data_IF_150540963414
#
_entry.id   IF_150540963414
#
_cell.length_a   1.000
_cell.length_b   1.000
_cell.length_c   1.000
_cell.angle_alpha   90.00
_cell.angle_beta   90.00
_cell.angle_gamma   90.00
#
_symmetry.space_group_name_H-M   'P 1'
#
loop_
_entity.id
_entity.type
_entity.pdbx_description
1 polymer ?
#
# COMPACT_ATOMS: atom_id res chain seq x y z
N UNK A 1 -9.95 -16.59 6.95
CA UNK A 1 -11.17 -16.32 8.10
C UNK A 1 -12.33 -15.73 7.55
N UNK A 2 -13.70 -16.04 8.55
CA UNK A 2 -14.72 -15.83 8.09
C UNK A 2 -14.80 -14.44 8.27
N UNK A 3 -14.54 -13.78 8.82
CA UNK A 3 -14.58 -12.31 8.85
C UNK A 3 -14.39 -11.43 7.72
N UNK A 4 -13.61 -11.92 7.04
CA UNK A 4 -13.15 -11.13 5.69
C UNK A 4 -12.14 -9.77 5.95
N UNK A 5 -11.57 -10.03 7.35
CA UNK A 5 -10.68 -8.72 7.69
C UNK A 5 -9.11 -8.54 6.92
N UNK A 6 -8.68 -9.65 6.28
CA UNK A 6 -7.83 -9.73 5.50
C UNK A 6 -7.52 -8.92 4.27
N UNK A 7 -6.66 -7.85 3.93
CA UNK A 7 -6.89 -7.43 2.40
C UNK A 7 -6.61 -8.48 1.40
N UNK A 8 -5.40 -9.35 1.98
CA UNK A 8 -5.22 -10.05 0.21
C UNK A 8 -6.62 -10.96 0.29
N UNK A 9 -7.53 -11.72 1.13
CA UNK A 9 -8.55 -12.30 0.71
C UNK A 9 -9.10 -11.57 0.11
N UNK A 10 -9.50 -10.10 -0.09
CA UNK A 10 -10.41 -9.65 -0.51
C UNK A 10 -9.81 -9.84 -2.31
N UNK A 11 -8.42 -9.07 -2.32
CA UNK A 11 -7.42 -9.10 -3.42
C UNK A 11 -7.70 -9.88 -3.92
N UNK A 12 -7.18 -11.44 -3.78
CA UNK A 12 -7.67 -13.20 -4.05
C UNK A 12 -9.50 -13.29 -4.70
N UNK A 13 -10.30 -12.79 -3.69
CA UNK A 13 -11.89 -12.59 -4.18
C UNK A 13 -12.22 -11.68 -5.39
N UNK A 14 -11.50 -10.30 -5.44
CA UNK A 14 -11.45 -9.84 -6.94
C UNK A 14 -10.68 -10.48 -7.50
N UNK A 15 -9.44 -11.30 -8.01
CA UNK A 15 -8.82 -12.02 -8.70
C UNK A 15 -9.83 -13.15 -9.39
N UNK A 16 -10.62 -13.77 -8.45
CA UNK A 16 -11.26 -15.04 -8.28
C UNK A 16 -12.44 -14.65 -9.12
N UNK A 17 -13.24 -13.46 -8.79
CA UNK A 17 -14.77 -13.86 -8.98
C UNK A 17 -14.70 -12.32 -9.89
N UNK A 18 -13.84 -11.24 -9.93
CA UNK A 18 -13.60 -10.22 -10.65
C UNK A 18 -12.30 -9.93 -11.77
N UNK A 19 -12.53 -10.40 -12.24
CA UNK A 19 -10.66 -10.78 -13.28
C UNK A 19 -10.75 -9.40 -14.13
N UNK A 20 -11.80 -9.44 -14.35
CA UNK A 20 -11.56 -7.65 -15.21
C UNK A 20 -11.65 -6.40 -14.57
N UNK A 21 -11.70 -6.65 -13.05
CA UNK A 21 -11.13 -5.16 -12.37
C UNK A 21 -9.78 -5.89 -11.78
N UNK A 22 -9.63 -6.81 -11.86
CA UNK A 22 -8.30 -7.46 -11.14
C UNK A 22 -7.24 -7.20 -12.28
N UNK A 23 -7.48 -7.05 -13.91
CA UNK A 23 -6.49 -6.89 -14.53
C UNK A 23 -6.37 -5.90 -14.71
N UNK A 24 -7.70 -4.80 -14.55
CA UNK A 24 -7.02 -3.47 -14.79
C UNK A 24 -6.79 -2.64 -13.25
N UNK A 25 -6.84 -3.40 -12.32
CA UNK A 25 -5.91 -2.80 -11.76
C UNK A 25 -4.70 -2.82 -11.35
N UNK A 26 -3.83 -1.80 -11.39
CA UNK A 26 -2.57 -0.92 -11.60
C UNK A 26 -1.86 -0.97 -10.19
N UNK A 27 -2.54 -1.30 -9.09
CA UNK A 27 -1.86 -1.09 -7.76
C UNK A 27 -3.35 -1.79 -6.69
N UNK A 28 -2.56 -2.47 -5.60
CA UNK A 28 -3.51 -2.41 -4.13
C UNK A 28 -3.06 -1.99 -3.39
N UNK A 29 -3.30 -0.57 -2.52
CA UNK A 29 -3.18 0.18 -1.64
C UNK A 29 -4.27 -0.46 -0.38
N UNK A 30 -3.70 0.14 0.93
CA UNK A 30 -4.98 -0.11 2.20
C UNK A 30 -5.41 1.70 2.12
N UNK A 31 -6.44 1.64 2.43
CA UNK A 31 -7.11 2.96 2.47
C UNK A 31 -6.22 4.81 2.51
N UNK A 32 -5.24 4.63 3.62
CA UNK A 32 -4.43 5.69 3.48
C UNK A 32 -3.66 5.55 3.39
N UNK A 33 -2.44 4.88 2.27
CA UNK A 33 -1.61 4.35 1.25
C UNK A 33 -2.44 5.29 0.23
N UNK A 34 -3.55 4.88 -0.10
CA UNK A 34 -4.38 5.69 -1.54
C UNK A 34 -4.38 7.34 -1.31
N UNK A 35 -4.67 7.61 0.00
CA UNK A 35 -4.69 9.29 0.36
C UNK A 35 -3.43 9.79 0.11
N UNK A 36 -2.04 8.77 0.76
CA UNK A 36 -0.80 9.34 0.49
C UNK A 36 -0.78 9.41 -0.75
N UNK A 37 -1.21 8.29 -1.71
CA UNK A 37 -0.70 8.55 -3.18
C UNK A 37 -1.75 9.83 -3.82
N UNK A 38 -2.68 10.17 -3.26
CA UNK A 38 -3.93 11.10 -4.07
C UNK A 38 -3.15 12.67 -3.54
N UNK A 39 -2.40 12.71 -2.05
CA UNK A 39 -1.46 13.59 -1.64
C UNK A 39 -0.45 13.88 -2.41
N UNK A 40 0.40 12.88 -2.69
CA UNK A 40 2.07 13.21 -2.70
C UNK A 40 2.31 12.55 -4.02
N UNK A 41 1.26 11.88 -5.18
CA UNK A 41 1.72 11.32 -6.31
C UNK A 41 2.19 10.12 -6.11
N UNK A 42 2.94 9.70 -4.73
CA UNK A 42 3.19 8.92 -4.62
C UNK A 42 2.90 6.66 -4.40
N UNK A 43 3.31 6.30 -5.37
CA UNK A 43 2.56 4.84 -4.49
C UNK A 43 4.18 3.86 -3.71
N UNK A 44 2.93 4.15 -2.06
CA UNK A 44 3.83 3.31 -1.25
C UNK A 44 3.12 2.95 -0.13
N UNK A 45 3.88 2.31 0.35
CA UNK A 45 2.83 1.49 1.50
C UNK A 45 3.86 1.43 2.84
N UNK A 46 3.23 1.85 4.26
CA UNK A 46 4.17 1.62 5.19
C UNK A 46 4.22 -0.19 5.59
N UNK A 47 5.60 -0.32 6.61
CA UNK A 47 5.47 -1.36 6.86
C UNK A 47 3.55 -2.12 7.22
N UNK A 48 3.61 -1.03 8.43
CA UNK A 48 2.09 -1.28 9.03
C UNK A 48 1.00 -1.77 8.23
N UNK A 49 0.94 -0.85 7.40
CA UNK A 49 -0.02 -1.67 6.44
C UNK A 49 0.25 -2.41 5.65
N UNK A 50 1.15 -2.57 4.92
CA UNK A 50 1.42 -4.12 4.19
C UNK A 50 1.59 -5.34 4.75
N UNK A 51 1.88 -5.27 6.41
CA UNK A 51 2.16 -6.65 7.09
C UNK A 51 0.51 -7.36 7.22
N UNK A 52 -0.42 -6.31 7.19
CA UNK A 52 -1.86 -6.85 6.95
C UNK A 52 -2.02 -7.78 6.23
N UNK A 53 -1.53 -7.76 5.02
CA UNK A 53 -1.58 -8.93 3.79
C UNK A 53 -0.95 -10.20 3.70
N UNK A 54 -0.31 -10.47 5.00
CA UNK A 54 0.46 -11.49 4.99
C UNK A 54 1.45 -11.90 4.17
N UNK A 55 1.83 -11.22 3.07
CA UNK A 55 2.55 -11.84 2.19
C UNK A 55 4.18 -11.10 2.39
N UNK A 56 4.58 -10.16 3.54
CA UNK A 56 5.62 -9.80 3.78
C UNK A 56 6.27 -10.91 4.43
N UNK A 57 7.92 -10.79 4.44
CA UNK A 57 8.59 -11.46 5.38
C UNK A 57 9.21 -10.37 6.41
N UNK A 58 9.05 -10.62 7.40
CA UNK A 58 9.32 -9.94 8.77
C UNK A 58 10.37 -10.38 9.51
N UNK A 59 10.68 -10.84 9.67
CA UNK A 59 11.79 -11.83 10.80
C UNK A 59 13.05 -10.60 10.86
N UNK A 60 13.08 -10.08 9.75
CA UNK A 60 14.46 -9.56 10.18
C UNK A 60 13.74 -7.66 9.95
N UNK A 61 14.37 -7.23 11.17
CA UNK A 61 13.20 -5.68 10.96
C UNK A 61 14.15 -4.74 10.22
N UNK A 62 14.93 -5.14 9.64
CA UNK A 62 15.97 -4.09 8.57
C UNK A 62 15.89 -4.41 7.33
N UNK A 63 15.50 -5.72 7.18
CA UNK A 63 15.05 -6.24 5.65
C UNK A 63 13.71 -6.80 5.43
N UNK A 64 12.99 -6.29 5.68
CA UNK A 64 11.08 -6.25 5.63
C UNK A 64 11.09 -6.17 4.06
N UNK A 65 10.16 -7.42 3.61
CA UNK A 65 10.41 -7.00 1.97
C UNK A 65 9.15 -8.44 1.32
N UNK A 66 8.89 -8.30 0.54
CA UNK A 66 7.56 -9.03 0.08
C UNK A 66 8.44 -11.12 -0.24
N UNK A 67 7.46 -11.44 0.72
CA UNK A 67 7.83 -12.84 0.56
C UNK A 67 7.58 -13.87 -0.76
N UNK A 68 8.43 -13.30 -1.75
CA UNK A 68 8.16 -14.56 -3.11
C UNK A 68 7.21 -15.61 -3.04
N UNK A 69 7.53 -16.63 -2.66
CA UNK A 69 7.21 -17.67 -2.49
C UNK A 69 5.69 -18.02 -2.02
N UNK A 70 5.51 -16.88 -0.71
CA UNK A 70 3.57 -16.76 -0.45
C UNK A 70 3.38 -16.39 -1.69
N UNK A 71 3.25 -14.89 -2.41
CA UNK A 71 3.13 -14.66 -3.42
C UNK A 71 2.76 -15.14 -4.87
N UNK A 72 3.94 -16.37 -5.12
CA UNK A 72 3.64 -17.43 -6.22
C UNK A 72 2.58 -18.44 -5.41
N UNK A 73 2.51 -18.72 -4.21
CA UNK A 73 1.46 -19.42 -3.91
C UNK A 73 0.38 -19.31 -3.98
N UNK A 74 -0.08 -18.07 -3.77
CA UNK A 74 -1.82 -17.54 -3.53
C UNK A 74 -1.47 -16.74 -5.53
N UNK A 75 -0.72 -17.20 -6.23
CA UNK A 75 -0.86 -16.29 -7.97
C UNK A 75 -1.39 -15.24 -7.65
N UNK A 76 -0.87 -14.17 -7.08
CA UNK A 76 -0.23 -12.89 -7.26
C UNK A 76 0.45 -11.85 -7.72
N UNK A 77 -0.07 -11.06 -8.77
CA UNK A 77 1.34 -10.40 -9.50
C UNK A 77 2.02 -9.13 -8.60
N UNK A 78 3.45 -9.46 -8.49
CA UNK A 78 3.79 -8.71 -7.82
C UNK A 78 4.00 -7.24 -8.02
N UNK A 79 3.87 -6.75 -9.15
CA UNK A 79 4.13 -5.96 -10.06
C UNK A 79 2.26 -4.70 -9.60
N UNK A 80 1.59 -5.21 -9.06
CA UNK A 80 0.28 -4.78 -8.53
C UNK A 80 0.19 -4.67 -6.72
N UNK A 81 1.06 -4.71 -6.47
CA UNK A 81 2.28 -3.95 -5.03
C UNK A 81 2.81 -3.08 -4.96
N UNK A 82 2.91 -1.99 -4.42
CA UNK A 82 3.75 -0.96 -3.58
C UNK A 82 5.48 -1.76 -3.27
N UNK A 83 5.97 -1.16 -4.52
CA UNK A 83 7.79 -1.26 -3.93
C UNK A 83 8.37 -0.36 -3.11
N UNK A 84 8.11 0.81 -2.85
CA UNK A 84 8.37 1.62 -1.86
C UNK A 84 7.28 1.42 -0.37
N UNK A 85 8.59 0.64 0.23
CA UNK A 85 7.89 0.30 1.48
C UNK A 85 8.52 1.08 2.63
N UNK A 86 7.64 1.62 3.78
CA UNK A 86 8.39 2.66 4.75
C UNK A 86 8.25 2.31 5.92
N UNK A 87 8.81 3.14 6.77
CA UNK A 87 8.54 3.31 8.23
C UNK A 87 7.32 3.98 8.12
N UNK A 88 6.33 3.67 9.12
CA UNK A 88 5.35 4.84 9.50
C UNK A 88 5.63 6.29 9.69
N UNK A 89 7.21 5.83 10.70
CA UNK A 89 7.21 7.82 11.07
C UNK A 89 8.08 8.20 9.46
N UNK A 90 8.27 7.60 8.05
CA UNK A 90 9.13 7.94 7.74
C UNK A 90 8.63 9.07 6.47
N UNK A 91 8.95 10.15 6.06
CA UNK A 91 8.23 11.56 5.58
C UNK A 91 8.71 11.21 3.80
N UNK A 92 7.15 10.35 3.80
CA UNK A 92 7.19 10.13 2.37
C UNK A 92 7.48 11.20 0.89
N UNK A 93 7.21 12.45 0.98
CA UNK A 93 7.46 13.94 0.60
C UNK A 93 6.58 14.72 0.74
N UNK A 94 6.90 15.81 0.29
CA UNK A 94 5.67 17.23 0.06
C UNK A 94 4.48 16.35 -0.23
N UNK A 95 3.00 17.05 -0.07
CA UNK A 95 2.42 17.38 -0.75
C UNK A 95 1.79 17.95 -1.75
N UNK A 96 1.19 17.71 -2.68
CA UNK A 96 0.75 18.72 -4.28
C UNK A 96 0.47 19.91 -3.35
N UNK A 97 0.88 21.05 -4.12
CA UNK A 97 0.59 22.33 -4.30
C UNK A 97 -0.74 22.73 -3.80
N UNK A 98 -1.38 22.08 -5.00
CA UNK A 98 -2.89 22.23 -4.83
C UNK A 98 -4.07 21.85 -3.91
N UNK A 99 -3.18 20.66 -3.26
CA UNK A 99 -3.93 19.79 -2.14
C UNK A 99 -3.67 20.99 -0.67
N UNK A 100 -2.09 21.68 -0.63
CA UNK A 100 -2.20 22.35 0.18
C UNK A 100 -2.79 23.77 0.21
N UNK A 101 -3.12 24.24 -1.19
CA UNK A 101 -3.54 25.28 -1.12
C UNK A 101 -4.82 25.17 -0.36
N UNK A 102 -5.86 24.23 -0.67
CA UNK A 102 -7.08 23.49 -0.38
C UNK A 102 -7.51 23.90 0.75
N UNK A 103 -6.65 22.87 1.58
CA UNK A 103 -6.26 22.65 3.03
C UNK A 103 -5.76 23.89 3.76
N UNK A 104 -5.52 25.12 2.70
CA UNK A 104 -5.00 26.41 3.64
C UNK A 104 -3.54 26.07 4.23
N UNK A 105 -2.47 24.79 3.87
CA UNK A 105 -1.20 24.76 4.15
C UNK A 105 0.29 25.21 3.36
N UNK A 106 0.68 25.87 4.44
CA UNK A 106 2.20 25.94 3.70
C UNK A 106 2.50 25.13 2.39
N UNK A 107 2.96 25.70 1.40
CA UNK A 107 4.07 24.89 0.42
C UNK A 107 4.93 23.59 1.12
N UNK A 108 4.88 22.82 0.51
CA UNK A 108 5.87 21.80 0.99
C UNK A 108 5.87 21.14 1.90
N UNK A 109 4.31 21.40 2.83
CA UNK A 109 4.32 20.48 3.74
C UNK A 109 4.48 19.27 3.44
N UNK A 110 4.90 18.53 4.06
CA UNK A 110 5.43 16.94 4.29
C UNK A 110 4.29 15.79 4.89
N UNK A 111 3.91 15.02 3.95
CA UNK A 111 3.32 14.00 4.28
C UNK A 111 4.29 13.04 4.77
N UNK A 112 3.51 12.07 6.59
CA UNK A 112 4.48 11.33 6.69
C UNK A 112 3.75 9.57 6.36
N UNK A 113 4.65 9.04 6.69
CA UNK A 113 3.86 7.80 5.91
C UNK A 113 2.65 7.05 6.72
N UNK A 114 2.53 7.18 7.88
CA UNK A 114 1.56 6.67 9.03
C UNK A 114 1.12 5.36 9.04
N UNK A 115 0.45 4.91 10.15
CA UNK A 115 -0.40 3.66 9.93
C UNK A 115 -1.89 3.38 10.48
N UNK A 116 -2.03 2.49 9.52
CA UNK A 116 -3.93 2.51 9.99
C UNK A 116 -4.12 2.13 11.58
#
# INVERSE_FOLDING_TARGET
SLSGKDPLAHILWIKDCRPEIYDKTFMFLEPHDYVNLKFTGKFAASYASIHMHFITDILDINDIKYYKKIMKMVKVDPNKFPTDLRWSTDVLGPIKDEIANELGLNKGVKMIMGAP
#
